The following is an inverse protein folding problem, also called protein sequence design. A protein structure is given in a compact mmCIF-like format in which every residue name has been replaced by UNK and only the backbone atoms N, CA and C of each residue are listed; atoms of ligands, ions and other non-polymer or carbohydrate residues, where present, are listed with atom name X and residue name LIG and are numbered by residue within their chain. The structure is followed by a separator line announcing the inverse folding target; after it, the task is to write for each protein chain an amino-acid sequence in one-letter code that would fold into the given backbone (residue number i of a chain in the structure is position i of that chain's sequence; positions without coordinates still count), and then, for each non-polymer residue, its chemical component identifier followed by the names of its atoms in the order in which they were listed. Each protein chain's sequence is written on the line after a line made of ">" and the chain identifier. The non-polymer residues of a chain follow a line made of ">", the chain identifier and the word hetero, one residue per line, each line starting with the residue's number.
data_IF_874872462825
#
_entry.id   IF_874872462825
#
_cell.length_a   1.000
_cell.length_b   1.000
_cell.length_c   1.000
_cell.angle_alpha   90.00
_cell.angle_beta   90.00
_cell.angle_gamma   90.00
#
_symmetry.space_group_name_H-M   'P 1'
#
loop_
_entity.id
_entity.type
_entity.pdbx_description
1 polymer ?
#
# COMPACT_ATOMS: atom_id res chain seq x y z
N UNK A 1 22.99 -4.87 2.54
CA UNK A 1 23.36 -3.89 3.92
C UNK A 1 21.98 -3.12 3.20
N UNK A 2 22.10 -2.63 2.44
CA UNK A 2 20.32 -1.52 1.98
C UNK A 2 18.94 -2.51 2.62
N UNK A 3 19.33 -3.71 1.97
CA UNK A 3 17.77 -4.38 2.33
C UNK A 3 17.76 -4.97 3.81
N UNK A 4 18.71 -4.86 4.56
CA UNK A 4 18.67 -5.19 6.33
C UNK A 4 18.42 -4.52 6.40
N UNK A 5 18.55 -2.62 6.31
CA UNK A 5 18.02 -1.56 7.03
C UNK A 5 16.90 -1.32 6.64
N UNK A 6 16.04 -1.37 5.55
CA UNK A 6 15.01 -1.69 5.39
C UNK A 6 13.82 -2.54 5.37
N UNK A 7 14.56 -3.78 5.81
CA UNK A 7 13.80 -4.92 7.07
C UNK A 7 13.54 -4.05 8.37
N UNK A 8 15.11 -3.53 8.58
CA UNK A 8 14.65 -2.82 9.88
C UNK A 8 13.75 -1.60 10.39
N UNK A 9 14.02 -0.67 9.44
CA UNK A 9 12.83 0.33 9.34
C UNK A 9 11.34 -0.78 9.26
N UNK A 10 11.27 -1.62 8.12
CA UNK A 10 9.81 -1.87 8.30
C UNK A 10 9.27 -2.86 9.42
N UNK A 11 10.50 -3.59 10.34
CA UNK A 11 10.37 -3.91 11.71
C UNK A 11 9.93 -3.28 12.52
N UNK A 12 10.69 -1.49 12.58
CA UNK A 12 10.31 -0.54 13.68
C UNK A 12 8.89 0.11 13.39
N UNK A 13 8.77 0.27 12.12
CA UNK A 13 7.35 0.87 11.86
C UNK A 13 6.10 -0.14 12.17
N UNK A 14 6.21 -1.29 11.88
CA UNK A 14 5.13 -2.49 12.33
C UNK A 14 5.53 -2.45 13.55
N UNK A 15 6.24 -2.32 14.62
CA UNK A 15 6.44 -2.62 16.01
C UNK A 15 5.39 -2.66 17.41
N UNK A 16 4.39 -1.96 16.91
CA UNK A 16 3.05 -2.00 17.47
C UNK A 16 2.17 -2.48 16.71
N UNK A 17 2.39 -3.21 15.54
CA UNK A 17 0.67 -3.90 14.87
C UNK A 17 0.88 -4.96 15.26
N UNK A 18 -0.44 -5.07 15.74
CA UNK A 18 -1.20 -6.42 16.10
C UNK A 18 -1.81 -7.06 15.01
N UNK A 19 -1.39 -8.45 14.29
CA UNK A 19 -1.52 -8.75 13.17
C UNK A 19 -2.87 -9.15 13.12
N UNK A 20 -3.94 -10.00 14.51
CA UNK A 20 -5.14 -10.15 14.93
C UNK A 20 -5.88 -8.89 14.06
N UNK A 21 -5.48 -7.84 15.45
CA UNK A 21 -6.20 -6.79 15.11
C UNK A 21 -6.73 -6.08 13.67
N UNK A 22 -5.20 -5.88 12.67
CA UNK A 22 -5.38 -5.47 11.52
C UNK A 22 -6.20 -6.52 11.02
N UNK A 23 -6.28 -8.10 11.09
CA UNK A 23 -7.40 -8.67 10.16
C UNK A 23 -8.57 -8.55 10.67
N UNK A 24 -8.63 -8.38 11.91
CA UNK A 24 -10.61 -7.71 12.14
C UNK A 24 -10.73 -6.35 11.23
N UNK A 25 -9.66 -5.72 11.50
CA UNK A 25 -10.41 -4.17 10.76
C UNK A 25 -10.77 -4.34 9.58
N UNK A 26 -9.64 -4.81 8.65
CA UNK A 26 -9.81 -5.92 7.00
C UNK A 26 -11.44 -6.31 7.26
N UNK A 27 -11.49 -7.13 7.66
CA UNK A 27 -12.53 -7.85 7.75
C UNK A 27 -14.04 -6.71 8.00
N UNK A 28 -13.56 -5.94 8.99
CA UNK A 28 -14.72 -4.88 9.42
C UNK A 28 -15.23 -4.12 7.74
N UNK A 29 -13.93 -3.71 7.22
CA UNK A 29 -13.96 -2.75 6.42
C UNK A 29 -14.85 -3.62 5.19
N UNK A 30 -14.62 -4.66 4.67
CA UNK A 30 -14.67 -5.47 3.16
C UNK A 30 -16.12 -5.88 4.08
N UNK A 31 -16.65 -5.83 4.77
CA UNK A 31 -18.12 -6.29 5.32
C UNK A 31 -18.71 -4.68 5.36
N UNK A 32 -18.00 -3.43 5.32
CA UNK A 32 -18.87 -2.75 5.49
C UNK A 32 -19.42 -1.79 3.87
N UNK A 33 -18.05 -2.30 2.98
CA UNK A 33 -17.78 -2.12 1.50
C UNK A 33 -19.25 -2.76 1.00
N UNK A 34 -19.45 -4.30 1.56
CA UNK A 34 -20.24 -5.18 0.68
C UNK A 34 -21.74 -5.24 1.16
N UNK A 35 -22.24 -3.83 2.45
CA UNK A 35 -23.20 -3.55 2.94
C UNK A 35 -23.62 -2.30 2.25
N UNK A 36 -22.47 -1.59 1.69
CA UNK A 36 -23.00 -0.39 0.68
C UNK A 36 -23.05 -0.88 -0.76
N UNK A 37 -23.62 -1.58 -1.26
CA UNK A 37 -23.97 -2.32 -2.44
C UNK A 37 -25.09 -3.45 -2.70
N UNK A 38 -25.60 -3.54 -3.68
CA UNK A 38 -26.84 -4.33 -3.81
C UNK A 38 -26.50 -5.53 -3.94
N UNK A 39 -25.23 -6.03 -4.72
CA UNK A 39 -24.92 -7.59 -5.03
C UNK A 39 -23.36 -7.60 -5.27
N UNK A 40 -22.91 -8.96 -5.34
CA UNK A 40 -21.91 -9.39 -5.28
C UNK A 40 -21.04 -8.45 -6.63
N UNK A 41 -21.64 -8.27 -7.89
CA UNK A 41 -21.28 -7.79 -9.23
C UNK A 41 -20.79 -6.56 -8.80
N UNK A 42 -21.75 -5.66 -8.40
CA UNK A 42 -21.20 -4.22 -8.05
C UNK A 42 -20.18 -4.52 -6.64
N UNK A 43 -20.17 -4.82 -5.82
CA UNK A 43 -19.41 -5.23 -4.82
C UNK A 43 -17.72 -5.93 -5.45
N UNK A 44 -17.77 -6.34 -6.56
CA UNK A 44 -16.21 -6.56 -7.26
C UNK A 44 -16.03 -5.32 -7.75
N UNK A 45 -17.17 -4.76 -8.27
CA UNK A 45 -16.82 -3.11 -9.01
C UNK A 45 -16.32 -2.29 -8.20
N UNK A 46 -17.17 -2.16 -6.59
CA UNK A 46 -16.35 -1.42 -6.20
C UNK A 46 -14.90 -1.92 -5.85
N UNK A 47 -14.87 -3.33 -5.17
CA UNK A 47 -13.20 -3.27 -4.73
C UNK A 47 -12.24 -3.51 -5.99
N UNK A 48 -12.70 -3.25 -6.99
CA UNK A 48 -11.46 -3.44 -8.21
C UNK A 48 -11.19 -1.57 -8.23
N UNK A 49 -12.07 -0.67 -7.88
CA UNK A 49 -12.15 0.67 -7.65
C UNK A 49 -11.05 1.24 -6.87
N UNK A 50 -11.75 0.27 -5.89
CA UNK A 50 -10.73 1.34 -4.56
C UNK A 50 -9.04 0.33 -4.23
N UNK A 51 -9.17 -0.45 -4.98
CA UNK A 51 -7.63 -1.49 -5.51
C UNK A 51 -6.89 -0.58 -6.74
N UNK A 52 -7.61 0.08 -7.76
CA UNK A 52 -7.15 1.41 -8.59
C UNK A 52 -6.13 2.28 -7.73
N UNK A 53 -7.56 2.75 -6.97
CA UNK A 53 -6.77 3.99 -6.16
C UNK A 53 -5.67 3.56 -5.27
N UNK A 54 -6.01 2.25 -4.85
CA UNK A 54 -4.33 1.52 -3.31
C UNK A 54 -3.26 2.38 -4.48
N UNK A 55 -3.22 1.30 -5.90
CA UNK A 55 -2.20 1.05 -6.25
C UNK A 55 -1.50 2.86 -7.33
N UNK A 56 -2.01 3.73 -7.63
CA UNK A 56 -2.09 4.61 -8.21
C UNK A 56 -1.27 5.38 -6.88
N UNK A 57 -2.07 5.01 -5.50
CA UNK A 57 -1.52 5.62 -4.36
C UNK A 57 0.42 5.31 -4.56
N UNK A 58 0.14 4.21 -4.04
CA UNK A 58 1.39 3.67 -4.10
C UNK A 58 2.33 3.77 -5.21
N UNK A 59 1.70 4.28 -6.50
CA UNK A 59 2.99 5.01 -7.45
C UNK A 59 3.75 6.57 -6.95
N UNK A 60 2.55 7.08 -6.19
CA UNK A 60 2.86 8.17 -5.61
C UNK A 60 3.95 8.26 -4.55
N UNK A 61 3.51 7.53 -3.85
CA UNK A 61 4.40 6.73 -2.76
C UNK A 61 5.47 6.88 -3.09
N UNK A 62 6.15 5.93 -3.84
CA UNK A 62 7.05 5.17 -4.77
C UNK A 62 7.52 6.69 -5.32
N UNK A 63 7.33 7.27 -6.07
CA UNK A 63 8.19 8.79 -6.65
C UNK A 63 8.37 9.20 -5.41
N UNK A 64 7.47 9.79 -4.42
CA UNK A 64 8.32 10.54 -3.19
C UNK A 64 9.26 9.83 -3.08
N UNK A 65 9.59 8.42 -2.65
CA UNK A 65 10.57 8.13 -1.68
C UNK A 65 11.83 7.97 -3.39
N UNK A 66 11.38 7.72 -4.49
CA UNK A 66 12.75 7.59 -5.23
C UNK A 66 12.93 9.35 -5.23
N UNK A 67 12.49 10.28 -5.36
CA UNK A 67 13.08 11.56 -5.19
C UNK A 67 13.73 12.11 -3.93
N UNK A 68 13.31 11.59 -2.90
CA UNK A 68 13.85 11.65 -1.89
C UNK A 68 15.18 11.33 -1.30
N UNK A 69 15.48 9.90 -2.12
CA UNK A 69 16.98 9.61 -2.55
C UNK A 69 17.93 10.40 -3.81
N UNK A 70 17.12 10.56 -4.71
CA UNK A 70 17.87 10.99 -5.68
C UNK A 70 18.46 12.64 -5.55
N UNK A 71 17.51 13.69 -4.93
CA UNK A 71 18.03 14.74 -4.26
C UNK A 71 18.80 15.00 -3.01
N UNK A 72 19.47 13.38 -2.28
CA UNK A 72 19.99 13.32 -1.37
C UNK A 72 19.76 14.56 -0.46
N UNK A 73 18.88 14.55 -0.35
CA UNK A 73 17.98 15.66 0.65
C UNK A 73 16.79 15.46 1.66
N UNK A 74 16.85 15.54 2.78
CA UNK A 74 15.89 15.74 3.52
C UNK A 74 14.60 16.45 3.18
N UNK A 75 13.37 15.48 2.72
CA UNK A 75 12.54 16.60 2.08
C UNK A 75 12.03 16.72 3.57
N UNK A 76 10.81 17.77 3.48
CA UNK A 76 10.12 18.55 4.66
C UNK A 76 8.85 17.51 4.70
N UNK A 77 8.33 16.74 5.93
CA UNK A 77 7.66 15.72 6.18
C UNK A 77 6.72 16.56 5.72
N UNK A 78 6.26 17.92 6.42
CA UNK A 78 4.81 18.34 6.26
C UNK A 78 4.73 18.73 4.75
N UNK A 79 5.44 19.60 3.69
CA UNK A 79 5.40 19.61 2.92
C UNK A 79 5.35 18.45 2.00
N UNK A 80 6.10 17.12 2.04
CA UNK A 80 5.76 15.61 1.32
C UNK A 80 3.91 15.38 1.67
N UNK A 81 3.45 15.66 2.92
CA UNK A 81 2.17 15.33 3.54
C UNK A 81 1.38 16.18 2.56
N UNK A 82 1.51 17.11 2.41
CA UNK A 82 0.41 18.25 1.55
C UNK A 82 0.86 17.63 -0.11
N UNK A 83 1.92 17.80 -0.39
CA UNK A 83 1.98 17.27 -1.91
C UNK A 83 1.20 15.65 -2.02
N UNK A 84 1.27 15.06 -0.52
CA UNK A 84 0.66 13.24 -1.33
C UNK A 84 -0.60 13.68 -1.19
N UNK A 85 -1.32 14.61 0.11
CA UNK A 85 -2.79 14.68 0.05
C UNK A 85 -3.40 15.24 -1.11
N UNK A 86 -2.44 16.30 -1.35
CA UNK A 86 -3.13 17.07 -3.17
C UNK A 86 -3.14 15.97 -3.96
N UNK A 87 -1.86 15.34 -4.49
CA UNK A 87 -2.38 14.11 -5.35
C UNK A 87 -3.27 13.26 -5.55
N UNK A 88 -3.76 12.82 -3.74
CA UNK A 88 -4.52 11.88 -3.80
C UNK A 88 -5.99 12.62 -3.57
N UNK A 89 -6.46 13.98 -3.62
CA UNK A 89 -7.43 14.28 -3.78
C UNK A 89 -7.45 14.24 -5.47
N UNK A 90 -6.57 14.96 -6.25
CA UNK A 90 -6.73 15.07 -7.52
C UNK A 90 -6.83 13.44 -7.85
N UNK A 91 -6.26 12.76 -7.85
CA UNK A 91 -6.37 10.97 -8.48
C UNK A 91 -7.60 11.00 -7.90
N UNK A 92 -8.32 11.38 -6.83
CA UNK A 92 -9.89 10.55 -6.27
C UNK A 92 -10.87 11.68 -7.47
N UNK A 93 -10.50 12.54 -7.86
CA UNK A 93 -11.46 13.36 -8.59
C UNK A 93 -11.39 13.13 -10.14
N UNK A 94 -10.24 12.32 -10.38
CA UNK A 94 -9.48 12.02 -12.13
C UNK A 94 -9.36 10.89 -11.72
N UNK A 95 -9.93 9.75 -10.99
CA UNK A 95 -9.83 8.16 -10.85
C UNK A 95 -11.03 7.54 -12.15
N UNK A 96 -10.85 7.80 -13.65
CA UNK A 96 -11.53 7.91 -14.54
C UNK A 96 -10.68 6.43 -15.02
N UNK A 97 -10.42 5.47 -14.20
CA UNK A 97 -9.61 4.28 -14.60
C UNK A 97 -10.34 3.29 -15.28
N UNK A 98 -10.09 2.68 -16.36
CA UNK A 98 -10.75 1.64 -16.77
C UNK A 98 -10.41 0.61 -15.94
N UNK A 99 -11.36 0.80 -15.21
CA UNK A 99 -12.12 -0.48 -13.91
C UNK A 99 -12.19 -1.67 -14.31
N UNK A 100 -12.72 -1.71 -16.14
CA UNK A 100 -12.94 -2.94 -16.59
C UNK A 100 -11.31 -3.65 -16.26
N UNK A 101 -10.12 -2.99 -16.77
CA UNK A 101 -8.97 -3.83 -16.50
C UNK A 101 -8.67 -4.18 -15.38
N UNK A 102 -8.90 -3.95 -14.01
CA UNK A 102 -8.64 -4.15 -12.96
C UNK A 102 -10.18 -5.19 -12.61
N UNK A 103 -11.15 -5.11 -13.02
CA UNK A 103 -12.05 -6.44 -12.40
C UNK A 103 -11.46 -7.69 -13.39
N UNK A 104 -11.20 -7.30 -14.79
CA UNK A 104 -10.38 -8.67 -15.05
C UNK A 104 -9.28 -9.44 -14.54
N UNK A 105 -8.35 -8.61 -14.42
CA UNK A 105 -7.63 -9.02 -13.07
C UNK A 105 -8.04 -10.37 -12.12
N UNK A 106 -9.27 -9.79 -11.82
CA UNK A 106 -10.06 -10.64 -10.38
C UNK A 106 -10.96 -11.91 -11.18
N UNK A 107 -11.32 -11.96 -12.15
CA UNK A 107 -11.97 -12.66 -13.01
C UNK A 107 -11.78 -14.00 -12.69
N UNK A 108 -12.90 -15.39 -11.98
CA UNK A 108 -12.39 -16.48 -12.06
C UNK A 108 -13.82 -17.27 -12.54
N UNK A 109 -13.34 -18.86 -12.38
CA UNK A 109 -14.58 -19.40 -13.15
C UNK A 109 -16.08 -18.90 -12.65
N UNK A 110 -15.96 -18.92 -11.07
CA UNK A 110 -17.27 -18.57 -10.45
C UNK A 110 -17.45 -16.82 -9.99
N UNK A 111 -18.53 -16.75 -9.45
CA UNK A 111 -18.92 -14.88 -8.82
C UNK A 111 -18.00 -14.91 -7.55
N UNK A 112 -18.46 -16.61 -6.63
CA UNK A 112 -18.15 -16.33 -5.52
C UNK A 112 -16.21 -16.21 -5.31
N UNK A 113 -16.02 -17.00 -5.99
CA UNK A 113 -13.81 -17.37 -6.93
C UNK A 113 -13.95 -15.91 -6.62
N UNK A 114 -14.34 -14.52 -7.39
CA UNK A 114 -13.71 -13.77 -7.84
C UNK A 114 -14.17 -12.62 -7.61
N UNK A 115 -15.42 -12.99 -6.00
CA UNK A 115 -15.57 -11.83 -4.87
C UNK A 115 -13.57 -12.24 -4.00
N UNK A 116 -14.09 -13.40 -3.73
CA UNK A 116 -12.54 -13.64 -2.78
C UNK A 116 -11.49 -13.06 -3.26
N UNK A 117 -10.78 -13.06 -4.20
CA UNK A 117 -9.78 -12.77 -5.08
C UNK A 117 -9.81 -11.59 -4.93
N UNK A 118 -11.10 -10.67 -5.54
CA UNK A 118 -10.77 -9.14 -5.29
C UNK A 118 -10.81 -8.79 -3.90
N UNK A 119 -11.19 -9.19 -2.70
CA UNK A 119 -11.40 -9.50 -1.28
C UNK A 119 -9.83 -9.47 -0.79
N UNK A 120 -9.00 -10.30 -0.55
CA UNK A 120 -7.94 -10.69 -1.17
C UNK A 120 -6.58 -9.68 -1.63
N UNK A 121 -7.24 -9.32 -2.52
CA UNK A 121 -6.04 -8.20 -3.51
C UNK A 121 -6.34 -6.91 -2.68
N UNK A 122 -7.48 -6.96 -2.67
CA UNK A 122 -8.08 -5.53 -1.85
C UNK A 122 -7.19 -5.49 -0.61
N UNK A 123 -7.08 -6.75 0.42
CA UNK A 123 -6.63 -6.27 1.80
C UNK A 123 -4.94 -6.29 1.37
N UNK A 124 -4.21 -6.99 0.27
CA UNK A 124 -2.98 -6.57 0.12
C UNK A 124 -2.61 -5.11 0.02
N UNK A 125 -3.86 -4.75 -1.06
CA UNK A 125 -3.48 -3.16 -1.64
C UNK A 125 -3.26 -2.37 -0.24
N UNK A 126 -4.61 -2.48 0.58
CA UNK A 126 -4.45 -1.78 1.67
C UNK A 126 -3.46 -2.07 2.58
N UNK A 127 -2.49 -3.08 2.78
CA UNK A 127 -1.38 -3.25 3.86
C UNK A 127 -0.10 -2.77 3.27
N UNK A 128 0.16 -3.08 1.92
CA UNK A 128 1.01 -2.44 1.12
C UNK A 128 0.84 -1.28 1.19
N UNK A 129 -0.11 -0.25 0.80
CA UNK A 129 -0.34 1.49 1.30
C UNK A 129 0.01 1.57 2.50
N UNK A 130 -0.41 0.92 3.73
CA UNK A 130 -0.20 0.98 4.69
C UNK A 130 1.72 1.53 5.25
N UNK A 131 2.21 0.22 4.68
CA UNK A 131 3.63 0.10 4.72
C UNK A 131 4.89 0.59 4.10
N UNK A 132 4.29 0.90 2.95
CA UNK A 132 5.16 1.53 2.50
C UNK A 132 4.81 3.54 2.62
N UNK A 133 3.36 3.77 3.21
CA UNK A 133 3.59 4.99 3.70
C UNK A 133 4.29 5.16 5.08
N UNK A 134 4.21 4.35 6.17
CA UNK A 134 4.88 4.16 7.41
C UNK A 134 6.06 4.53 7.01
N UNK A 135 6.81 3.48 6.06
CA UNK A 135 8.13 3.32 5.84
C UNK A 135 8.51 5.18 4.95
N UNK A 136 7.51 5.48 4.23
CA UNK A 136 7.97 7.39 3.77
C UNK A 136 8.12 8.29 5.20
N UNK A 137 7.24 8.04 6.04
CA UNK A 137 6.75 8.89 7.12
C UNK A 137 8.49 8.82 8.07
N UNK A 138 8.77 7.39 8.14
CA UNK A 138 9.87 7.14 9.27
C UNK A 138 10.79 7.82 8.30
N UNK A 139 11.17 7.34 7.11
CA UNK A 139 11.90 8.70 6.37
C UNK A 139 12.42 9.52 6.62
N UNK A 140 11.27 10.07 6.43
CA UNK A 140 11.34 12.03 6.31
C UNK A 140 11.02 12.44 7.99
N UNK A 141 11.25 11.50 9.41
CA UNK A 141 11.57 12.20 10.36
C UNK A 141 12.64 12.55 10.81
N UNK A 142 13.04 13.91 10.98
CA UNK A 142 14.20 14.65 11.63
C UNK A 142 15.46 13.79 12.10
N UNK A 143 14.56 12.68 13.09
CA UNK A 143 15.59 11.88 13.68
C UNK A 143 16.64 10.68 12.89
N UNK A 144 15.70 10.32 11.88
CA UNK A 144 15.88 9.77 10.89
C UNK A 144 17.11 9.98 9.47
N UNK A 145 17.79 11.14 9.47
CA UNK A 145 18.67 11.53 8.67
C UNK A 145 19.37 11.09 8.13
N UNK A 146 20.05 10.45 9.21
CA UNK A 146 21.45 9.55 8.70
C UNK A 146 21.11 8.37 7.48
N UNK A 147 19.40 7.71 7.86
CA UNK A 147 19.18 6.69 7.13
C UNK A 147 19.30 7.32 5.81
N UNK A 148 18.96 8.33 5.20
CA UNK A 148 18.70 9.23 3.86
C UNK A 148 20.17 8.82 3.23
N UNK A 149 21.20 9.13 4.23
CA UNK A 149 22.83 9.40 3.64
C UNK A 149 23.14 8.04 3.66
N UNK A 150 22.52 7.02 4.45
CA UNK A 150 23.04 5.30 3.99
C UNK A 150 22.37 4.88 2.92
N UNK A 151 21.05 5.06 2.50
CA UNK A 151 20.65 4.71 1.40
C UNK A 151 21.07 5.77 -0.24
N UNK A 152 21.43 6.43 0.32
CA UNK A 152 22.06 7.39 -0.85
C UNK A 152 22.91 7.40 -1.81
N UNK A 153 24.10 6.21 -1.68
CA UNK A 153 24.84 5.08 -2.40
C UNK A 153 24.38 4.34 -2.86
N UNK A 154 23.02 3.99 -2.75
CA UNK A 154 22.67 3.06 -3.67
C UNK A 154 21.48 3.86 -4.89
N UNK A 155 21.17 3.26 -6.01
CA UNK A 155 20.21 3.83 -7.21
C UNK A 155 18.80 3.86 -6.14
N UNK A 156 18.15 5.33 -6.93
CA UNK A 156 16.88 5.49 -5.92
C UNK A 156 15.84 4.33 -6.71
N UNK A 157 15.76 3.53 -7.28
CA UNK A 157 15.09 2.85 -8.21
C UNK A 157 15.23 1.50 -7.35
N UNK A 158 16.58 1.48 -6.84
CA UNK A 158 17.02 -0.14 -6.19
C UNK A 158 16.33 0.09 -4.76
N UNK A 159 16.24 1.24 -4.36
CA UNK A 159 15.52 1.59 -3.32
C UNK A 159 14.15 0.85 -3.10
N UNK A 160 13.20 1.79 -4.00
CA UNK A 160 11.84 1.58 -4.46
C UNK A 160 11.73 0.16 -4.59
N UNK A 161 12.44 -0.51 -5.59
CA UNK A 161 12.09 -1.66 -5.28
C UNK A 161 12.41 -2.74 -4.19
N UNK A 162 13.47 -2.56 -3.65
CA UNK A 162 13.75 -3.09 -2.12
C UNK A 162 12.48 -2.74 -0.94
N UNK A 163 11.88 -1.56 -0.88
CA UNK A 163 11.16 -0.99 -0.28
C UNK A 163 9.47 -2.03 -0.59
N UNK A 164 9.65 -2.07 -1.75
CA UNK A 164 8.17 -2.96 -2.45
C UNK A 164 8.37 -4.63 -2.15
N UNK A 165 9.54 -5.01 -2.53
CA UNK A 165 9.34 -6.59 -1.79
C UNK A 165 9.39 -6.80 -0.79
N UNK A 166 9.91 -5.82 0.27
CA UNK A 166 9.59 -6.04 1.91
C UNK A 166 8.55 -5.71 2.09
N UNK A 167 8.36 -4.33 2.05
CA UNK A 167 6.44 -4.36 2.06
C UNK A 167 5.55 -5.47 1.35
N UNK A 168 5.54 -6.23 0.50
CA UNK A 168 4.70 -7.62 -0.08
C UNK A 168 5.09 -8.42 1.33
N UNK A 169 6.29 -8.71 1.56
CA UNK A 169 6.71 -9.73 2.05
C UNK A 169 5.96 -9.85 3.63
N UNK A 170 5.92 -8.28 4.11
CA UNK A 170 5.53 -7.95 5.61
C UNK A 170 4.17 -8.15 5.69
N UNK A 171 3.30 -7.31 4.08
CA UNK A 171 1.91 -7.68 3.68
C UNK A 171 1.05 -9.14 3.85
N UNK A 172 1.97 -9.93 3.13
CA UNK A 172 1.49 -11.31 3.36
C UNK A 172 1.63 -12.02 4.59
N UNK A 173 2.75 -11.58 5.28
CA UNK A 173 2.24 -12.31 6.91
C UNK A 173 1.61 -11.54 7.64
N UNK A 174 1.07 -10.74 7.53
CA UNK A 174 0.18 -9.87 8.17
C UNK A 174 -1.34 -10.72 7.70
N UNK A 175 -1.39 -10.97 6.45
CA UNK A 175 -2.68 -11.39 5.90
C UNK A 175 -2.50 -13.36 5.90
N UNK A 176 -1.06 -13.83 6.53
CA UNK A 176 -1.32 -15.00 6.84
C UNK A 176 -2.34 -15.85 7.53
N UNK A 177 -2.67 -16.53 7.42
CA UNK A 177 -4.30 -16.88 7.94
C UNK A 177 -5.62 -16.17 7.79
N UNK A 178 -5.68 -15.26 7.29
CA UNK A 178 -6.96 -14.37 6.85
C UNK A 178 -7.33 -14.99 5.82
N UNK A 179 -6.39 -15.94 4.46
CA UNK A 179 -6.79 -16.37 3.07
C UNK A 179 -7.59 -17.55 3.15
N UNK A 180 -7.42 -18.05 4.52
CA UNK A 180 -8.22 -18.98 5.14
C UNK A 180 -9.91 -19.06 5.41
N UNK A 181 -10.06 -17.60 5.97
CA UNK A 181 -11.06 -17.14 6.67
C UNK A 181 -12.14 -16.47 6.16
N UNK A 182 -11.47 -16.22 4.47
CA UNK A 182 -12.38 -15.11 3.89
C UNK A 182 -13.47 -15.75 2.66
#
# INVERSE_FOLDING_TARGET
>A
MAEKEISGVLRDVTRSWDKNAIQIDLKQELLVKRTKVSGQEEYVHLLAGNIAYLQESLYLIQSVIHRSFARRQSLNRVEVQNEIYRALQELKDNLDVSLSAYEEKFKKDTLSESTTAAEIAYSQAVLLYALQTAFLFFLLDPENRNLLKTFSVYPPGYIVSAVNEHSTFYANLLMDELEHQI
#
